data_IF_319158406189
#
_entry.id   IF_319158406189
#
_cell.length_a   1.000
_cell.length_b   1.000
_cell.length_c   1.000
_cell.angle_alpha   90.00
_cell.angle_beta   90.00
_cell.angle_gamma   90.00
#
_symmetry.space_group_name_H-M   'P 1'
#
loop_
_entity.id
_entity.type
_entity.pdbx_description
1 polymer ?
#
# COMPACT_ATOMS: atom_id res chain seq x y z
N UNK A 1 41.08 5.75 -30.62
CA UNK A 1 39.65 4.66 -30.77
C UNK A 1 38.90 5.14 -30.26
N UNK A 2 37.77 5.36 -30.56
CA UNK A 2 36.20 5.61 -30.25
C UNK A 2 36.51 4.56 -29.10
N UNK A 3 35.62 5.19 -28.04
CA UNK A 3 35.25 4.09 -26.98
C UNK A 3 34.26 3.50 -27.05
N UNK A 4 33.49 2.45 -26.74
CA UNK A 4 31.90 1.90 -27.35
C UNK A 4 30.98 2.91 -26.12
N UNK A 5 31.66 3.18 -25.08
CA UNK A 5 30.89 4.53 -24.10
C UNK A 5 30.76 5.67 -24.55
N UNK A 6 31.93 6.32 -25.39
CA UNK A 6 31.84 7.74 -26.03
C UNK A 6 30.43 7.58 -26.81
N UNK A 7 30.21 6.28 -28.41
CA UNK A 7 29.20 5.98 -28.94
C UNK A 7 28.36 6.10 -28.18
N UNK A 8 28.01 5.18 -27.31
CA UNK A 8 26.29 5.08 -26.59
C UNK A 8 26.14 6.45 -25.98
N UNK A 9 27.02 7.39 -25.51
CA UNK A 9 26.58 8.54 -24.79
C UNK A 9 26.30 9.44 -25.75
N UNK A 10 26.85 9.40 -27.02
CA UNK A 10 25.84 9.91 -28.30
C UNK A 10 25.14 9.25 -28.99
N UNK A 11 24.40 8.13 -29.05
CA UNK A 11 23.09 7.15 -29.27
C UNK A 11 22.32 7.14 -28.72
N UNK A 12 22.04 7.25 -27.40
CA UNK A 12 20.96 7.18 -26.67
C UNK A 12 20.46 8.50 -26.56
N UNK A 13 20.76 9.81 -26.78
CA UNK A 13 20.06 11.12 -27.29
C UNK A 13 19.64 11.21 -28.00
N UNK A 14 20.18 10.70 -29.37
CA UNK A 14 20.27 10.84 -30.47
C UNK A 14 18.94 9.78 -31.38
N UNK A 15 18.37 8.93 -30.69
CA UNK A 15 17.39 7.59 -30.94
C UNK A 15 16.46 7.97 -30.13
N UNK A 16 16.69 8.83 -29.03
CA UNK A 16 15.20 9.72 -28.20
C UNK A 16 14.95 10.46 -29.11
N UNK A 17 15.98 11.49 -29.02
CA UNK A 17 15.82 12.66 -30.25
C UNK A 17 14.44 12.43 -31.56
N UNK A 18 15.16 10.97 -32.19
CA UNK A 18 14.69 10.72 -33.92
C UNK A 18 13.30 9.87 -33.22
N UNK A 19 12.48 9.39 -31.69
CA UNK A 19 11.70 8.96 -31.14
C UNK A 19 10.19 10.00 -31.30
N UNK A 20 10.92 11.19 -30.41
CA UNK A 20 10.40 12.16 -29.94
C UNK A 20 10.12 13.18 -31.85
N UNK A 21 11.03 13.67 -32.51
CA UNK A 21 10.66 13.88 -33.75
C UNK A 21 9.51 13.47 -34.43
N UNK A 22 9.50 11.87 -34.43
CA UNK A 22 8.94 10.78 -35.61
C UNK A 22 7.22 11.67 -33.99
N UNK A 23 6.92 11.94 -33.08
CA UNK A 23 5.74 11.35 -32.39
C UNK A 23 5.23 12.95 -33.24
N UNK A 24 5.94 13.83 -33.16
CA UNK A 24 6.39 15.68 -33.08
C UNK A 24 5.44 15.82 -34.82
N UNK A 25 5.68 14.90 -35.82
CA UNK A 25 5.67 14.76 -37.16
C UNK A 25 4.18 13.80 -37.13
N UNK A 26 4.08 13.24 -36.57
CA UNK A 26 2.74 12.08 -36.54
C UNK A 26 1.57 13.05 -35.66
N UNK A 27 1.78 14.36 -34.83
CA UNK A 27 0.66 15.09 -34.67
C UNK A 27 0.62 16.30 -35.26
N UNK A 28 1.62 16.95 -36.17
CA UNK A 28 1.65 18.00 -36.73
C UNK A 28 2.00 17.94 -38.20
N UNK A 29 1.60 17.06 -38.62
CA UNK A 29 2.16 16.70 -40.20
C UNK A 29 2.89 17.83 -40.91
N UNK A 30 3.89 18.04 -40.32
CA UNK A 30 4.60 19.09 -40.76
C UNK A 30 6.25 17.95 -41.57
N UNK A 31 5.65 18.51 -43.06
CA UNK A 31 7.26 17.62 -44.21
C UNK A 31 8.66 18.92 -43.53
N UNK A 32 8.85 19.84 -43.32
CA UNK A 32 10.05 20.47 -42.95
C UNK A 32 11.12 19.67 -42.40
N UNK A 33 10.69 18.87 -41.03
CA UNK A 33 10.92 18.03 -39.91
C UNK A 33 11.61 16.89 -41.16
N UNK A 34 11.07 16.11 -42.38
CA UNK A 34 11.29 14.99 -42.88
C UNK A 34 12.82 15.03 -43.21
N UNK A 35 13.44 16.04 -43.76
CA UNK A 35 14.58 16.07 -44.18
C UNK A 35 15.48 16.04 -43.19
N UNK A 36 15.20 16.71 -41.94
CA UNK A 36 16.45 16.38 -40.67
C UNK A 36 16.11 14.98 -40.06
N UNK A 37 14.95 14.25 -39.93
CA UNK A 37 14.92 12.83 -39.81
C UNK A 37 15.64 11.91 -40.55
N UNK A 38 15.45 12.08 -42.15
CA UNK A 38 16.42 11.42 -42.94
C UNK A 38 17.65 11.51 -42.26
N UNK A 39 18.43 12.62 -42.51
CA UNK A 39 19.44 12.98 -42.26
C UNK A 39 19.93 12.32 -40.87
N UNK A 40 19.45 12.23 -39.65
CA UNK A 40 19.30 12.00 -38.24
C UNK A 40 19.80 10.77 -38.41
N UNK A 41 18.56 9.83 -39.22
CA UNK A 41 18.42 8.47 -39.34
C UNK A 41 19.62 7.72 -40.11
N UNK A 42 20.18 8.90 -41.28
CA UNK A 42 21.41 7.89 -41.82
C UNK A 42 22.71 8.30 -41.18
N UNK A 43 22.72 9.57 -40.36
CA UNK A 43 24.01 9.70 -38.94
C UNK A 43 23.62 8.62 -38.22
N UNK A 44 22.45 8.28 -37.24
CA UNK A 44 22.54 6.98 -36.63
C UNK A 44 22.70 5.47 -37.12
N UNK A 45 22.47 5.44 -38.60
CA UNK A 45 22.72 4.31 -38.89
C UNK A 45 24.03 4.50 -39.60
N UNK A 46 24.86 5.43 -39.97
CA UNK A 46 26.02 5.32 -39.92
C UNK A 46 27.05 4.80 -38.38
N UNK A 47 26.53 5.73 -37.20
CA UNK A 47 27.07 5.30 -35.84
C UNK A 47 26.78 4.16 -35.72
N UNK A 48 25.67 3.19 -35.96
CA UNK A 48 25.31 1.71 -35.40
C UNK A 48 26.03 0.71 -36.28
N UNK A 49 26.61 1.20 -37.95
CA UNK A 49 27.32 0.11 -38.54
C UNK A 49 28.62 0.40 -37.84
N UNK A 50 29.23 1.30 -37.13
CA UNK A 50 30.61 1.71 -36.43
C UNK A 50 30.49 0.98 -35.02
N UNK A 51 29.93 1.01 -34.40
CA UNK A 51 29.11 0.13 -33.17
C UNK A 51 29.21 -1.17 -33.31
N UNK A 52 28.65 -1.44 -34.57
CA UNK A 52 28.43 -3.21 -34.97
C UNK A 52 29.99 -4.02 -34.85
N UNK A 53 30.98 -3.10 -35.38
CA UNK A 53 32.40 -3.48 -35.90
C UNK A 53 32.72 -3.99 -34.39
N UNK A 54 32.50 -3.25 -33.45
CA UNK A 54 33.15 -3.66 -31.74
C UNK A 54 32.47 -4.15 -31.19
N UNK A 55 31.02 -4.44 -31.50
CA UNK A 55 30.14 -5.24 -30.66
C UNK A 55 28.65 -5.75 -31.47
N UNK A 56 28.70 -6.69 -31.73
CA UNK A 56 27.98 -7.38 -32.86
C UNK A 56 26.37 -7.80 -32.35
N UNK A 57 26.30 -7.88 -30.44
CA UNK A 57 24.87 -7.79 -29.95
C UNK A 57 24.26 -6.85 -29.92
N UNK A 58 24.87 -5.66 -29.66
CA UNK A 58 24.07 -4.11 -29.60
C UNK A 58 24.17 -3.39 -30.97
N UNK A 59 24.80 -3.50 -31.91
CA UNK A 59 24.26 -3.24 -33.00
C UNK A 59 23.19 -3.82 -33.53
N UNK A 60 22.82 -5.07 -33.34
CA UNK A 60 21.50 -5.74 -33.99
C UNK A 60 20.53 -4.57 -33.23
N UNK A 61 20.59 -4.74 -31.68
CA UNK A 61 19.34 -3.98 -31.26
C UNK A 61 19.08 -2.50 -32.02
N UNK A 62 20.09 -1.92 -32.03
CA UNK A 62 20.20 0.04 -32.48
C UNK A 62 19.41 -0.18 -33.97
N UNK A 63 20.17 -1.34 -34.97
CA UNK A 63 19.67 -1.50 -36.47
C UNK A 63 17.84 -1.56 -36.20
N UNK A 64 17.72 -2.48 -35.22
CA UNK A 64 15.88 -2.90 -35.51
C UNK A 64 15.11 -1.60 -34.94
N UNK A 65 15.85 -0.74 -33.90
CA UNK A 65 15.19 0.38 -33.59
C UNK A 65 15.33 1.17 -34.98
N UNK A 66 16.41 1.59 -35.55
CA UNK A 66 16.38 2.20 -36.41
C UNK A 66 15.36 1.80 -37.69
N UNK A 67 15.01 0.62 -38.04
CA UNK A 67 14.66 0.27 -39.29
C UNK A 67 12.57 0.46 -38.59
N UNK A 68 13.02 -0.28 -37.47
CA UNK A 68 11.41 0.23 -37.54
C UNK A 68 11.21 1.86 -37.50
N UNK A 69 11.72 2.93 -36.80
CA UNK A 69 11.59 4.16 -36.98
C UNK A 69 11.80 4.82 -38.87
N UNK A 70 12.49 4.01 -39.62
CA UNK A 70 12.68 4.32 -40.94
C UNK A 70 11.07 3.76 -41.55
N UNK A 71 10.24 2.43 -40.94
CA UNK A 71 9.45 2.14 -41.14
C UNK A 71 7.90 2.90 -41.06
N UNK A 72 7.85 3.65 -40.31
CA UNK A 72 7.02 4.62 -39.59
C UNK A 72 7.07 5.51 -40.36
N UNK A 73 8.62 6.29 -40.51
CA UNK A 73 8.25 7.46 -41.51
C UNK A 73 8.10 7.32 -42.78
N UNK A 74 8.36 5.67 -43.71
CA UNK A 74 7.58 5.65 -44.91
C UNK A 74 6.10 5.15 -44.66
N UNK A 75 5.66 4.81 -43.80
CA UNK A 75 4.01 4.57 -43.10
C UNK A 75 3.80 6.27 -43.34
N UNK A 76 4.17 7.07 -42.64
CA UNK A 76 3.81 8.86 -43.19
C UNK A 76 4.04 9.13 -43.76
N UNK A 77 4.69 8.91 -44.95
CA UNK A 77 5.23 9.58 -46.47
C UNK A 77 3.70 8.18 -47.02
N UNK A 78 3.72 7.44 -46.77
CA UNK A 78 2.72 6.58 -47.55
C UNK A 78 1.23 6.77 -47.40
N UNK A 79 1.20 7.97 -46.64
CA UNK A 79 -0.77 8.88 -46.57
C UNK A 79 -0.47 9.73 -47.77
N UNK A 80 -0.64 10.24 -48.71
CA UNK A 80 -0.86 10.84 -49.65
C UNK A 80 -0.92 12.11 -49.65
N UNK A 81 0.09 12.93 -49.38
CA UNK A 81 0.17 14.55 -49.21
C UNK A 81 -0.20 15.33 -50.63
N UNK A 82 -0.51 14.61 -52.19
CA UNK A 82 -0.90 14.85 -53.10
C UNK A 82 -2.42 15.21 -53.09
N UNK A 83 -2.85 15.84 -52.06
CA UNK A 83 -4.26 16.36 -52.06
C UNK A 83 -4.36 17.72 -52.21
N UNK A 84 -3.41 18.86 -51.93
CA UNK A 84 -3.66 19.73 -51.18
C UNK A 84 -3.69 20.88 -52.29
N UNK A 85 -2.97 20.54 -53.37
CA UNK A 85 -3.04 21.72 -54.83
C UNK A 85 -3.82 21.65 -55.62
N UNK A 86 -4.81 20.94 -55.65
CA UNK A 86 -5.56 20.81 -57.37
C UNK A 86 -6.94 20.47 -57.25
N UNK A 87 -7.85 20.12 -55.92
CA UNK A 87 -9.03 19.44 -55.30
C UNK A 87 -9.37 20.51 -54.79
N UNK A 88 -10.69 21.22 -55.60
CA UNK A 88 -11.33 22.50 -54.95
C UNK A 88 -11.08 22.39 -53.21
N UNK A 89 -11.22 23.53 -52.47
CA UNK A 89 -11.09 23.73 -50.91
C UNK A 89 -12.58 22.93 -50.77
N UNK A 90 -12.73 21.83 -49.91
CA UNK A 90 -13.60 21.45 -49.56
C UNK A 90 -13.86 21.05 -48.09
N UNK A 91 -14.24 22.08 -47.73
CA UNK A 91 -14.56 22.37 -46.38
C UNK A 91 -15.18 21.60 -45.44
N UNK A 92 -16.02 20.36 -45.84
CA UNK A 92 -16.91 19.10 -45.14
C UNK A 92 -15.39 18.27 -44.66
N UNK A 93 -14.71 17.82 -45.72
CA UNK A 93 -13.69 16.79 -45.24
C UNK A 93 -12.78 17.34 -44.26
N UNK A 94 -12.33 18.36 -44.32
CA UNK A 94 -11.38 19.20 -43.51
C UNK A 94 -12.83 19.43 -41.98
N UNK A 95 -13.51 19.52 -41.99
CA UNK A 95 -14.04 19.61 -40.58
C UNK A 95 -14.28 18.19 -40.16
N UNK A 96 -14.74 17.02 -40.91
CA UNK A 96 -14.68 15.71 -40.23
C UNK A 96 -12.95 15.17 -39.53
N UNK A 97 -12.13 15.81 -40.27
CA UNK A 97 -10.73 15.63 -39.65
C UNK A 97 -10.52 16.44 -38.42
N UNK A 98 -10.91 17.60 -38.12
CA UNK A 98 -10.90 18.25 -36.98
C UNK A 98 -11.82 17.32 -35.89
N UNK A 99 -12.73 17.13 -36.23
CA UNK A 99 -13.72 16.61 -35.38
C UNK A 99 -13.04 15.25 -34.62
N UNK A 100 -12.37 14.16 -35.77
CA UNK A 100 -12.27 13.21 -35.01
C UNK A 100 -10.59 13.40 -34.15
N UNK A 101 -10.01 14.70 -35.09
CA UNK A 101 -8.57 15.16 -33.70
C UNK A 101 -9.55 15.75 -32.06
N UNK A 102 -10.60 16.56 -32.50
CA UNK A 102 -10.83 16.26 -31.36
C UNK A 102 -11.21 15.94 -30.55
N UNK A 103 -12.10 14.71 -30.97
CA UNK A 103 -12.18 13.35 -30.25
C UNK A 103 -11.24 12.74 -29.89
N UNK A 104 -10.19 11.95 -30.39
CA UNK A 104 -8.69 11.76 -29.97
C UNK A 104 -8.24 12.37 -28.63
N UNK A 105 -8.43 14.04 -28.90
CA UNK A 105 -7.60 14.48 -28.06
C UNK A 105 -8.55 14.76 -26.80
N UNK A 106 -9.66 14.72 -26.35
CA UNK A 106 -10.76 14.38 -25.48
C UNK A 106 -10.62 13.05 -25.15
N UNK A 107 -10.40 12.07 -25.69
CA UNK A 107 -10.16 10.67 -25.30
C UNK A 107 -9.09 10.51 -24.45
N UNK A 108 -8.00 11.30 -25.02
CA UNK A 108 -6.31 11.10 -24.67
C UNK A 108 -6.72 11.97 -23.04
N UNK A 109 -6.95 13.36 -23.04
CA UNK A 109 -7.30 14.14 -21.77
C UNK A 109 -8.24 13.69 -21.28
N UNK A 110 -9.43 12.20 -21.49
CA UNK A 110 -10.08 11.28 -20.50
C UNK A 110 -9.04 10.17 -19.50
N UNK A 111 -8.14 9.64 -20.82
CA UNK A 111 -7.00 8.37 -20.36
C UNK A 111 -6.26 9.22 -19.08
N UNK A 112 -5.57 10.66 -19.47
CA UNK A 112 -4.60 10.99 -18.49
C UNK A 112 -4.95 11.48 -16.99
N UNK A 113 -6.68 11.89 -16.84
CA UNK A 113 -6.99 11.65 -15.66
C UNK A 113 -7.13 10.40 -15.26
N UNK A 114 -7.78 9.74 -15.51
CA UNK A 114 -8.20 8.25 -15.25
C UNK A 114 -6.73 7.30 -14.54
N UNK A 115 -6.12 7.66 -15.46
CA UNK A 115 -4.34 7.45 -14.98
C UNK A 115 -3.68 7.88 -13.46
N UNK A 116 -4.28 9.62 -13.68
CA UNK A 116 -4.04 10.07 -12.37
C UNK A 116 -5.10 9.66 -11.55
N UNK A 117 -6.35 9.62 -11.80
CA UNK A 117 -6.64 9.08 -10.27
C UNK A 117 -6.68 7.81 -9.85
N UNK A 118 -6.55 7.10 -10.70
CA UNK A 118 -5.84 5.40 -10.23
C UNK A 118 -4.35 5.30 -9.59
N UNK A 119 -3.26 6.50 -9.61
CA UNK A 119 -2.69 6.48 -8.77
C UNK A 119 -2.71 6.93 -7.69
N UNK A 120 -3.76 8.21 -7.47
CA UNK A 120 -4.19 8.53 -6.01
C UNK A 120 -5.37 7.47 -5.39
N UNK A 121 -5.44 6.40 -6.09
CA UNK A 121 -6.45 5.16 -5.69
C UNK A 121 -5.20 4.48 -5.22
N UNK A 122 -4.78 4.02 -5.79
CA UNK A 122 -3.68 3.04 -5.39
C UNK A 122 -2.72 3.52 -4.36
N UNK A 123 -2.61 4.65 -3.89
CA UNK A 123 -1.59 5.19 -2.65
C UNK A 123 -2.46 5.19 -1.56
N UNK A 124 -3.50 5.81 -1.93
CA UNK A 124 -4.55 5.68 -0.47
C UNK A 124 -4.98 4.41 -0.50
N UNK A 125 -5.28 3.25 -1.36
CA UNK A 125 -5.27 1.74 -1.06
C UNK A 125 -4.24 1.46 -0.47
N UNK A 126 -3.38 1.80 -0.52
CA UNK A 126 -1.58 2.01 0.30
C UNK A 126 -1.43 1.93 1.60
N UNK A 127 -2.31 2.80 1.51
CA UNK A 127 -2.14 3.72 3.14
C UNK A 127 -2.94 3.30 3.54
N UNK A 128 -3.58 2.91 3.19
CA UNK A 128 -5.52 2.17 3.70
C UNK A 128 -5.05 0.81 4.27
N UNK A 129 -4.18 -0.19 3.36
CA UNK A 129 -3.66 -1.23 4.05
C UNK A 129 -2.53 -1.25 5.14
N UNK A 130 -2.03 -0.08 5.25
CA UNK A 130 -0.52 -0.07 5.74
C UNK A 130 -1.33 0.32 7.39
N UNK A 131 -2.59 1.34 7.10
CA UNK A 131 -3.29 1.68 8.61
C UNK A 131 -3.99 0.45 8.73
N UNK A 132 -4.44 -0.42 8.20
CA UNK A 132 -5.05 -1.44 8.84
C UNK A 132 -4.31 -2.49 9.40
N UNK A 133 -3.23 -2.64 8.81
CA UNK A 133 -1.87 -3.51 9.17
C UNK A 133 -1.59 -3.26 10.92
N UNK A 134 -1.43 -2.03 10.99
CA UNK A 134 -1.62 -1.21 11.83
C UNK A 134 -2.40 -1.26 13.07
N UNK A 135 -4.17 -1.40 12.98
CA UNK A 135 -5.04 -1.32 13.51
C UNK A 135 -5.09 -3.29 13.96
N UNK A 136 -4.79 -4.23 13.13
CA UNK A 136 -4.81 -5.26 13.31
C UNK A 136 -3.60 -5.95 14.31
N UNK A 137 -2.68 -4.87 14.68
CA UNK A 137 -1.46 -5.64 15.26
C UNK A 137 -2.14 -4.80 17.08
N UNK A 138 -2.49 -3.59 16.51
CA UNK A 138 -3.40 -2.89 17.87
C UNK A 138 -4.49 -3.88 18.72
N UNK A 139 -5.23 -3.80 17.94
CA UNK A 139 -6.38 -4.93 18.24
C UNK A 139 -5.98 -6.50 18.71
N UNK A 140 -4.75 -6.57 18.22
CA UNK A 140 -4.18 -8.09 18.51
C UNK A 140 -3.42 -7.93 20.52
N UNK A 141 -2.86 -7.03 20.26
CA UNK A 141 -2.46 -6.42 21.48
C UNK A 141 -3.36 -6.32 22.73
N UNK A 142 -4.28 -5.45 22.37
CA UNK A 142 -5.63 -5.09 22.95
C UNK A 142 -6.51 -6.99 23.57
N UNK A 143 -6.54 -7.73 22.32
CA UNK A 143 -7.05 -9.01 23.02
C UNK A 143 -6.20 -9.64 24.36
N UNK A 144 -4.94 -9.35 23.72
CA UNK A 144 -4.00 -10.42 24.80
C UNK A 144 -4.12 -9.33 26.22
N UNK A 145 -4.24 -7.91 26.49
CA UNK A 145 -4.26 -7.70 27.35
C UNK A 145 -5.69 -8.09 28.46
N UNK A 146 -6.76 -7.75 27.44
CA UNK A 146 -8.04 -8.19 27.81
C UNK A 146 -7.99 -10.00 28.32
N UNK A 147 -6.95 -10.83 27.48
CA UNK A 147 -6.99 -12.01 28.45
C UNK A 147 -6.53 -12.68 29.62
N UNK A 148 -5.30 -11.50 29.73
CA UNK A 148 -4.24 -11.51 30.91
C UNK A 148 -4.79 -10.77 31.92
N UNK A 149 -6.02 -9.62 31.79
CA UNK A 149 -6.84 -9.15 32.63
C UNK A 149 -8.40 -10.27 33.04
N UNK A 150 -8.60 -11.15 32.28
CA UNK A 150 -9.72 -11.73 32.32
C UNK A 150 -8.73 -13.14 33.46
N UNK A 151 -7.25 -13.36 33.04
CA UNK A 151 -6.66 -14.40 33.75
C UNK A 151 -6.44 -13.56 35.43
N UNK A 152 -6.10 -12.67 35.54
CA UNK A 152 -6.27 -11.99 37.05
C UNK A 152 -7.12 -11.93 37.34
N UNK A 153 -8.58 -11.69 36.92
CA UNK A 153 -9.88 -11.32 37.10
C UNK A 153 -10.21 -12.76 38.00
N UNK A 154 -9.75 -14.07 36.97
CA UNK A 154 -10.33 -15.28 37.57
C UNK A 154 -9.20 -15.55 38.91
N UNK A 155 -8.15 -14.99 38.98
CA UNK A 155 -7.55 -15.19 40.13
C UNK A 155 -7.90 -14.46 41.53
N UNK A 156 -7.87 -13.51 41.21
CA UNK A 156 -8.50 -12.65 42.28
C UNK A 156 -9.69 -13.21 43.17
N UNK A 157 -10.98 -13.99 42.09
CA UNK A 157 -12.28 -14.75 42.09
C UNK A 157 -11.41 -15.58 43.21
N UNK A 158 -10.45 -16.34 43.01
CA UNK A 158 -9.90 -17.61 43.77
C UNK A 158 -9.13 -17.14 44.94
N UNK A 159 -8.81 -16.43 44.74
CA UNK A 159 -8.18 -15.17 46.25
C UNK A 159 -9.26 -14.94 46.85
N UNK A 160 -10.48 -14.20 46.67
CA UNK A 160 -11.64 -13.94 46.98
C UNK A 160 -12.25 -15.21 48.20
N UNK A 161 -12.78 -16.54 47.57
CA UNK A 161 -12.66 -17.57 47.93
C UNK A 161 -11.72 -18.17 48.92
N UNK A 162 -10.47 -17.98 49.27
CA UNK A 162 -9.55 -18.43 49.72
C UNK A 162 -9.80 -17.38 51.13
N UNK A 163 -10.06 -15.73 50.63
CA UNK A 163 -10.20 -15.44 51.88
C UNK A 163 -11.89 -15.49 53.03
N UNK A 164 -12.73 -15.74 51.61
CA UNK A 164 -13.85 -16.67 52.61
C UNK A 164 -13.82 -17.27 53.61
N UNK A 165 -12.94 -18.57 53.00
CA UNK A 165 -12.28 -19.62 53.79
C UNK A 165 -11.71 -19.62 55.19
N UNK A 166 -10.76 -18.75 54.66
CA UNK A 166 -10.31 -18.03 56.15
C UNK A 166 -10.86 -17.37 57.04
N UNK A 167 -12.08 -16.58 57.00
CA UNK A 167 -12.59 -15.73 57.55
C UNK A 167 -13.83 -16.74 58.33
N UNK A 168 -14.16 -17.39 57.08
CA UNK A 168 -15.11 -18.81 58.00
C UNK A 168 -14.69 -19.28 59.33
N UNK A 169 -13.09 -20.02 59.00
CA UNK A 169 -12.46 -20.27 59.74
C UNK A 169 -12.30 -19.79 60.98
N UNK A 170 -11.76 -18.30 61.17
CA UNK A 170 -11.91 -17.51 62.03
C UNK A 170 -12.98 -17.15 62.97
N UNK A 171 -14.11 -17.02 62.09
CA UNK A 171 -15.50 -16.66 62.94
C UNK A 171 -15.97 -18.31 63.48
N UNK A 172 -15.53 -19.40 63.35
CA UNK A 172 -16.26 -20.70 63.87
C UNK A 172 -14.93 -20.79 65.26
N UNK A 173 -13.75 -20.14 65.15
CA UNK A 173 -12.77 -20.25 66.33
C UNK A 173 -13.33 -19.09 67.46
N UNK A 174 -14.16 -17.89 66.69
CA UNK A 174 -14.62 -16.95 67.75
C UNK A 174 -16.34 -17.03 68.60
N UNK A 175 -16.83 -18.42 67.90
CA UNK A 175 -17.85 -18.72 68.28
C UNK A 175 -17.44 -20.19 69.22
N UNK A 176 -16.08 -20.61 68.79
CA UNK A 176 -16.15 -21.63 70.24
C UNK A 176 -15.58 -20.94 71.34
N UNK A 177 -14.76 -19.67 71.14
CA UNK A 177 -14.26 -19.38 72.35
C UNK A 177 -14.94 -18.51 73.02
N UNK A 178 -16.75 -18.20 72.45
CA UNK A 178 -17.76 -17.49 72.98
C UNK A 178 -18.55 -18.74 74.07
N UNK A 179 -18.76 -20.01 73.01
CA UNK A 179 -19.36 -21.24 74.05
C UNK A 179 -18.73 -21.47 75.03
N UNK A 180 -17.49 -21.58 74.86
CA UNK A 180 -16.18 -22.24 76.54
C UNK A 180 -16.55 -20.75 77.41
N UNK A 181 -16.51 -19.35 77.51
CA UNK A 181 -16.93 -18.27 78.12
C UNK A 181 -18.23 -18.62 78.67
N UNK A 182 -18.70 -18.56 77.97
CA UNK A 182 -20.61 -18.98 78.22
C UNK A 182 -20.60 -20.21 79.53
N UNK A 183 -20.04 -21.23 79.02
CA UNK A 183 -20.45 -22.22 80.06
C UNK A 183 -19.41 -22.57 81.19
N UNK A 184 -18.31 -21.93 81.45
CA UNK A 184 -17.54 -21.44 82.08
C UNK A 184 -18.38 -20.22 83.17
N UNK A 185 -19.09 -19.39 82.68
CA UNK A 185 -19.87 -18.68 83.91
C UNK A 185 -21.19 -19.52 84.59
N UNK A 186 -21.71 -20.41 83.60
CA UNK A 186 -22.80 -20.77 84.54
C UNK A 186 -22.41 -22.14 84.96
N UNK A 187 -21.09 -22.67 84.91
CA UNK A 187 -20.56 -23.81 86.11
C UNK A 187 -20.50 -22.96 87.42
N UNK A 188 -19.96 -21.70 86.61
CA UNK A 188 -19.65 -20.60 88.43
C UNK A 188 -21.07 -20.33 88.91
N UNK A 189 -21.67 -20.09 88.51
CA UNK A 189 -23.30 -19.66 88.66
C UNK A 189 -23.69 -21.03 89.59
N UNK A 190 -23.70 -21.90 88.89
CA UNK A 190 -24.26 -23.46 89.73
C UNK A 190 -23.78 -23.56 90.61
N UNK A 191 -22.31 -23.42 90.77
CA UNK A 191 -21.44 -24.18 92.37
C UNK A 191 -22.18 -22.65 93.30
N UNK A 192 -21.97 -21.30 93.13
CA UNK A 192 -22.52 -20.27 93.76
C UNK A 192 -23.45 -20.62 94.13
N UNK A 193 -24.78 -20.98 93.31
CA UNK A 193 -25.79 -21.49 93.37
C UNK A 193 -26.51 -22.57 94.84
N UNK A 194 -25.57 -23.57 94.07
CA UNK A 194 -25.27 -24.81 95.14
C UNK A 194 -24.67 -24.55 96.41
N UNK A 195 -23.54 -24.13 96.79
CA UNK A 195 -23.15 -23.54 98.03
C UNK A 195 -24.06 -22.42 98.72
N UNK A 196 -24.90 -21.75 98.03
CA UNK A 196 -26.33 -21.20 99.10
C UNK A 196 -26.92 -21.66 99.08
N UNK A 197 -27.78 -23.03 98.31
CA UNK A 197 -28.87 -23.39 98.78
C UNK A 197 -28.35 -24.95 99.64
N UNK A 198 -27.16 -24.97 99.66
CA UNK A 198 -26.64 -26.10 100.88
C UNK A 198 -26.45 -25.29 102.50
N UNK A 199 -25.91 -24.10 102.53
CA UNK A 199 -25.80 -22.84 103.83
C UNK A 199 -26.78 -23.24 104.29
N UNK A 200 -28.16 -21.94 103.35
CA UNK A 200 -29.77 -22.16 103.79
C UNK A 200 -30.54 -23.00 104.16
N UNK A 201 -30.20 -24.35 103.48
CA UNK A 201 -31.18 -25.27 103.68
C UNK A 201 -30.80 -26.56 104.90
N UNK A 202 -28.58 -26.22 105.15
CA UNK A 202 -28.58 -27.20 106.28
C UNK A 202 -28.24 -25.92 107.52
N UNK A 203 -29.56 -25.72 107.58
CA UNK A 203 -30.03 -24.57 109.16
C UNK A 203 -31.24 -24.80 109.76
#
# INVERSE_FOLDING_TARGET
MADVNSLRQRLTPLVDQITQDIQIIESTRNLSSKHRLEKSINEATQLARDLERLDPAYGRDYKQRIDAARQRLENVSRVPIHGAWNSGFDPEADRLGQQQRDLLLRGHASLVRTDEALKVSRQTAHETEQLGQEIMSDLTTQREALLRTQGKLNEGNEHLKAGRKTLRLMYSRVIMNKVLLITIILVELGILGGVIYWKFFSK
#
